data_IF_958347165030
#
_entry.id   IF_958347165030
#
_cell.length_a   1.000
_cell.length_b   1.000
_cell.length_c   1.000
_cell.angle_alpha   90.00
_cell.angle_beta   90.00
_cell.angle_gamma   90.00
#
_symmetry.space_group_name_H-M   'P 1'
#
loop_
_entity.id
_entity.type
_entity.pdbx_description
1 polymer ?
#
# COMPACT_ATOMS: atom_id res chain seq x y z
N UNK A 1 -16.84 -6.42 -9.53
CA UNK A 1 -15.75 -6.53 -8.14
C UNK A 1 -16.51 -7.11 -7.01
N UNK A 2 -17.27 -6.05 -7.01
CA UNK A 2 -18.39 -6.48 -5.64
C UNK A 2 -18.65 -8.39 -5.13
N UNK A 3 -19.70 -8.68 -6.35
CA UNK A 3 -19.94 -10.58 -5.75
C UNK A 3 -19.23 -11.14 -5.74
N UNK A 4 -17.74 -11.04 -6.37
CA UNK A 4 -16.33 -11.91 -6.46
C UNK A 4 -15.99 -11.53 -4.74
N UNK A 5 -15.70 -10.00 -4.77
CA UNK A 5 -15.34 -9.96 -2.84
C UNK A 5 -16.75 -11.17 -2.16
N UNK A 6 -17.61 -10.60 -2.33
CA UNK A 6 -18.94 -11.46 -1.13
C UNK A 6 -18.67 -12.64 -1.13
N UNK A 7 -18.31 -13.44 -2.92
CA UNK A 7 -18.25 -15.09 -2.59
C UNK A 7 -16.74 -15.57 -1.97
N UNK A 8 -15.98 -14.37 -1.55
CA UNK A 8 -14.56 -14.49 -1.26
C UNK A 8 -14.63 -14.57 0.50
N UNK A 9 -15.62 -13.60 0.83
CA UNK A 9 -15.74 -13.33 2.02
C UNK A 9 -16.58 -14.47 2.81
N UNK A 10 -17.24 -15.05 2.01
CA UNK A 10 -18.26 -15.98 2.61
C UNK A 10 -17.46 -17.19 2.60
N UNK A 11 -16.57 -17.44 1.78
CA UNK A 11 -16.02 -18.73 1.86
C UNK A 11 -14.85 -19.09 3.18
N UNK A 12 -14.37 -17.59 3.19
CA UNK A 12 -13.52 -17.49 4.10
C UNK A 12 -13.76 -17.30 5.44
N UNK A 13 -15.18 -16.88 5.63
CA UNK A 13 -15.99 -16.83 6.88
C UNK A 13 -16.51 -18.07 7.22
N UNK A 14 -16.83 -19.15 6.31
CA UNK A 14 -16.82 -20.74 7.05
C UNK A 14 -15.79 -21.15 6.89
N UNK A 15 -14.69 -20.97 6.22
CA UNK A 15 -13.41 -21.49 6.70
C UNK A 15 -12.97 -20.86 8.36
N UNK A 16 -13.27 -19.78 8.52
CA UNK A 16 -12.91 -19.52 10.21
C UNK A 16 -14.04 -20.25 10.81
N UNK A 17 -15.08 -19.81 10.83
CA UNK A 17 -16.15 -21.06 11.75
C UNK A 17 -15.50 -21.93 11.84
N UNK A 18 -15.16 -22.57 10.81
CA UNK A 18 -14.54 -24.05 10.70
C UNK A 18 -13.71 -24.44 11.88
N UNK A 19 -12.90 -23.76 11.55
CA UNK A 19 -11.33 -23.07 12.54
C UNK A 19 -11.76 -23.30 13.66
N UNK A 20 -13.09 -22.31 14.01
CA UNK A 20 -13.00 -21.73 15.37
C UNK A 20 -13.97 -22.91 15.96
N UNK A 21 -14.97 -23.91 15.50
CA UNK A 21 -15.64 -24.56 15.96
C UNK A 21 -14.14 -26.42 15.82
N UNK A 22 -13.74 -26.02 15.39
CA UNK A 22 -12.88 -27.45 15.49
C UNK A 22 -11.88 -26.99 16.94
N UNK A 23 -11.13 -25.49 16.84
CA UNK A 23 -10.21 -25.18 18.36
C UNK A 23 -11.14 -25.59 19.51
N UNK A 24 -12.47 -25.00 19.22
CA UNK A 24 -13.35 -24.90 20.69
C UNK A 24 -13.38 -26.83 21.28
N UNK A 25 -13.88 -27.04 19.92
CA UNK A 25 -13.96 -29.07 20.26
C UNK A 25 -12.60 -29.10 21.16
N UNK A 26 -11.83 -28.64 20.33
CA UNK A 26 -10.26 -29.43 21.00
C UNK A 26 -10.16 -28.76 22.68
N UNK A 27 -10.23 -27.55 22.64
CA UNK A 27 -10.41 -27.00 24.09
C UNK A 27 -10.95 -28.06 25.26
N UNK A 28 -12.76 -27.78 24.84
CA UNK A 28 -13.48 -28.64 25.55
C UNK A 28 -12.91 -29.83 25.82
N UNK A 29 -12.83 -30.88 24.75
CA UNK A 29 -11.81 -32.34 25.11
C UNK A 29 -10.93 -32.09 25.76
N UNK A 30 -9.81 -31.10 25.56
CA UNK A 30 -8.99 -30.96 26.61
C UNK A 30 -9.18 -30.54 28.31
N UNK A 31 -10.22 -29.27 28.26
CA UNK A 31 -10.69 -29.25 29.58
C UNK A 31 -11.34 -30.93 30.14
N UNK A 32 -12.28 -31.15 30.30
CA UNK A 32 -12.85 -32.80 30.21
C UNK A 32 -11.32 -33.47 30.55
N UNK A 33 -10.37 -34.02 29.48
CA UNK A 33 -9.62 -34.62 30.06
C UNK A 33 -8.58 -34.45 31.69
N UNK A 34 -8.64 -33.12 31.51
CA UNK A 34 -7.91 -32.30 32.67
C UNK A 34 -8.52 -32.33 33.56
N UNK A 35 -9.67 -32.32 34.10
CA UNK A 35 -11.07 -32.73 34.78
C UNK A 35 -10.87 -34.15 35.54
N UNK A 36 -11.01 -35.40 34.31
CA UNK A 36 -11.04 -36.73 34.56
C UNK A 36 -9.60 -37.16 35.40
N UNK A 37 -8.73 -36.32 34.25
CA UNK A 37 -7.16 -36.65 35.27
C UNK A 37 -6.97 -36.15 36.31
N UNK A 38 -7.56 -34.72 36.93
CA UNK A 38 -7.09 -34.31 38.22
C UNK A 38 -7.72 -35.11 39.54
N UNK A 39 -9.33 -35.94 38.75
CA UNK A 39 -10.10 -36.64 39.77
C UNK A 39 -9.56 -37.40 40.16
N UNK A 40 -8.94 -38.63 38.98
CA UNK A 40 -7.76 -39.93 39.13
C UNK A 40 -6.75 -39.31 39.71
N UNK A 41 -6.19 -38.49 39.64
CA UNK A 41 -4.93 -38.22 40.64
C UNK A 41 -5.49 -37.86 41.96
N UNK A 42 -6.43 -37.09 42.21
CA UNK A 42 -6.68 -36.92 43.94
C UNK A 42 -7.43 -38.63 44.12
N UNK A 43 -7.61 -38.78 43.47
CA UNK A 43 -8.89 -40.17 44.01
C UNK A 43 -7.41 -41.42 44.35
N UNK A 44 -6.38 -41.40 43.80
CA UNK A 44 -5.33 -42.30 43.74
C UNK A 44 -4.50 -41.45 45.11
N UNK A 45 -4.45 -40.21 45.14
CA UNK A 45 -3.74 -39.57 46.24
C UNK A 45 -4.37 -39.62 47.43
N UNK A 46 -5.37 -39.53 47.58
CA UNK A 46 -6.25 -40.10 48.81
C UNK A 46 -6.06 -41.47 49.49
N UNK A 47 -6.36 -42.79 48.50
CA UNK A 47 -5.62 -43.68 48.55
C UNK A 47 -4.37 -43.95 49.07
N UNK A 48 -3.47 -43.51 48.85
CA UNK A 48 -1.70 -43.64 49.28
C UNK A 48 -2.13 -43.22 50.23
N UNK A 49 -2.70 -41.79 50.85
CA UNK A 49 -2.50 -41.12 52.21
C UNK A 49 -3.31 -42.39 53.22
N UNK A 50 -4.41 -43.17 52.90
CA UNK A 50 -4.76 -44.07 53.51
C UNK A 50 -3.92 -45.21 54.32
N UNK A 51 -2.83 -45.55 52.88
CA UNK A 51 -2.18 -46.42 53.13
C UNK A 51 -1.17 -45.87 53.54
N UNK A 52 -1.06 -44.94 54.54
CA UNK A 52 0.10 -44.33 54.92
C UNK A 52 1.24 -43.93 54.51
N UNK A 53 1.51 -44.04 53.08
CA UNK A 53 2.75 -44.31 52.18
C UNK A 53 3.36 -42.76 51.79
N UNK A 54 2.24 -41.52 51.47
CA UNK A 54 2.94 -40.39 51.25
C UNK A 54 1.78 -39.33 52.43
N UNK A 55 2.58 -38.46 52.78
CA UNK A 55 2.00 -37.47 53.55
C UNK A 55 1.17 -36.25 52.76
N UNK A 56 0.24 -35.15 53.75
CA UNK A 56 -0.61 -34.81 52.71
C UNK A 56 -0.18 -33.20 51.82
N UNK A 57 1.53 -32.99 52.54
CA UNK A 57 1.78 -31.94 52.07
C UNK A 57 2.61 -32.20 50.97
N UNK A 58 2.87 -33.74 51.11
CA UNK A 58 3.67 -34.25 49.46
C UNK A 58 2.80 -34.13 48.35
N UNK A 59 1.23 -34.74 48.38
CA UNK A 59 0.36 -34.77 47.73
C UNK A 59 -0.15 -33.73 47.00
N UNK A 60 0.01 -32.38 47.42
CA UNK A 60 -0.09 -31.10 47.44
C UNK A 60 0.97 -30.58 46.50
N UNK A 61 2.20 -31.03 47.20
CA UNK A 61 3.65 -30.77 45.84
C UNK A 61 3.68 -31.22 44.73
N UNK A 62 3.28 -32.57 44.51
CA UNK A 62 3.11 -33.34 43.19
C UNK A 62 1.62 -32.61 42.56
N UNK A 63 0.99 -32.23 42.96
CA UNK A 63 -0.13 -31.58 42.25
C UNK A 63 0.20 -30.11 42.09
N UNK A 64 0.76 -29.35 42.23
CA UNK A 64 1.08 -27.98 41.83
C UNK A 64 2.36 -28.63 41.08
N UNK A 65 3.20 -29.35 40.71
CA UNK A 65 4.52 -29.30 39.93
C UNK A 65 3.14 -29.88 38.98
N UNK A 66 2.64 -31.02 38.81
CA UNK A 66 1.86 -31.54 37.53
C UNK A 66 1.35 -30.68 37.05
N UNK A 67 0.17 -29.51 37.27
CA UNK A 67 -0.52 -29.07 37.03
C UNK A 67 0.58 -27.67 36.10
N UNK A 68 1.58 -27.28 36.59
CA UNK A 68 2.32 -26.61 36.17
C UNK A 68 2.68 -26.73 34.67
N UNK A 69 3.44 -28.14 35.20
CA UNK A 69 4.22 -28.74 33.87
C UNK A 69 3.12 -29.07 33.08
N UNK A 70 2.03 -29.66 33.28
CA UNK A 70 0.46 -30.33 32.03
C UNK A 70 0.70 -28.60 30.98
N UNK A 71 0.17 -27.24 32.15
CA UNK A 71 -0.38 -26.13 31.45
C UNK A 71 0.96 -25.51 30.02
N UNK A 72 2.43 -26.08 30.94
CA UNK A 72 3.14 -25.52 29.47
C UNK A 72 3.67 -26.50 28.35
N UNK A 73 3.59 -27.96 28.98
CA UNK A 73 3.39 -28.53 28.07
C UNK A 73 2.65 -29.03 26.70
N UNK A 74 1.03 -28.40 27.44
CA UNK A 74 0.04 -28.37 26.42
C UNK A 74 0.19 -26.96 25.51
N UNK A 75 0.88 -25.83 25.57
CA UNK A 75 1.35 -24.41 25.14
C UNK A 75 2.25 -24.72 23.77
N UNK A 76 2.80 -25.75 24.31
CA UNK A 76 3.97 -26.43 23.05
C UNK A 76 3.11 -26.64 21.83
N UNK A 77 1.93 -27.58 21.87
CA UNK A 77 0.74 -27.48 20.84
C UNK A 77 0.69 -26.51 19.67
N UNK A 78 0.29 -25.30 20.83
CA UNK A 78 0.05 -24.41 20.08
C UNK A 78 0.65 -23.36 19.37
N UNK A 79 2.02 -23.71 20.09
CA UNK A 79 3.09 -22.11 19.39
C UNK A 79 3.77 -23.23 18.19
N UNK A 80 3.83 -24.27 18.12
CA UNK A 80 4.59 -24.86 16.60
C UNK A 80 3.57 -24.47 15.21
N UNK A 81 2.29 -24.40 15.28
CA UNK A 81 1.47 -23.95 14.10
C UNK A 81 1.60 -22.02 13.92
N UNK A 82 1.98 -21.93 15.01
CA UNK A 82 1.75 -19.88 14.90
C UNK A 82 3.67 -19.50 14.59
N UNK A 83 4.67 -20.68 15.35
CA UNK A 83 6.25 -20.72 14.81
C UNK A 83 6.19 -21.13 13.25
N UNK A 84 5.22 -21.95 12.64
CA UNK A 84 5.72 -22.26 11.18
C UNK A 84 4.74 -21.34 10.21
N UNK A 85 3.97 -20.34 10.48
CA UNK A 85 3.42 -19.34 10.01
C UNK A 85 4.43 -18.34 10.04
N UNK A 86 4.81 -17.87 10.79
CA UNK A 86 5.88 -16.71 11.38
C UNK A 86 7.07 -17.17 10.41
N UNK A 87 7.64 -18.18 10.32
CA UNK A 87 8.83 -18.78 9.41
C UNK A 87 8.23 -18.62 7.61
N UNK A 88 6.74 -18.39 7.21
CA UNK A 88 6.08 -18.09 6.31
C UNK A 88 6.32 -16.75 6.16
N UNK A 89 5.63 -15.64 7.01
CA UNK A 89 5.95 -14.53 6.96
C UNK A 89 7.20 -14.25 6.39
N UNK A 90 8.15 -15.01 7.07
CA UNK A 90 9.81 -14.64 7.07
C UNK A 90 10.05 -14.79 5.82
N UNK A 91 9.70 -15.83 5.65
CA UNK A 91 10.53 -16.14 4.20
C UNK A 91 9.97 -15.06 2.88
N UNK A 92 8.64 -14.60 3.37
CA UNK A 92 7.81 -13.72 1.81
C UNK A 92 8.32 -12.61 2.02
N UNK A 93 9.33 -11.98 3.26
CA UNK A 93 9.59 -10.70 3.81
C UNK A 93 11.11 -10.83 3.02
N UNK A 94 11.80 -11.43 3.69
CA UNK A 94 13.37 -11.64 2.85
C UNK A 94 13.14 -12.28 1.44
N UNK A 95 12.26 -12.52 0.57
CA UNK A 95 11.66 -12.63 -1.06
C UNK A 95 11.75 -11.30 -1.40
N UNK A 96 11.14 -10.66 -0.93
CA UNK A 96 10.96 -8.97 -1.05
C UNK A 96 11.90 -8.20 -0.93
N UNK A 97 12.91 -8.36 0.11
CA UNK A 97 13.95 -7.11 0.83
C UNK A 97 15.04 -8.30 -0.65
N UNK A 98 15.14 -9.07 -1.29
CA UNK A 98 16.19 -10.03 -2.29
C UNK A 98 15.74 -9.46 -3.86
N UNK A 99 14.09 -8.67 -3.83
CA UNK A 99 13.90 -8.29 -4.76
C UNK A 99 15.33 -7.26 -5.73
N UNK A 100 15.32 -7.27 -6.69
CA UNK A 100 17.03 -6.22 -7.32
C UNK A 100 16.15 -4.76 -6.95
N UNK A 101 17.26 -3.58 -6.68
CA UNK A 101 16.99 -2.75 -6.64
C UNK A 101 16.83 -1.54 -7.54
N UNK A 102 16.63 -0.12 -7.74
CA UNK A 102 17.37 0.49 -8.92
C UNK A 102 18.61 0.85 -9.10
N UNK A 103 19.34 0.38 -8.20
CA UNK A 103 20.67 0.61 -7.92
C UNK A 103 21.50 -0.80 -8.56
N UNK A 104 20.78 -1.67 -9.00
CA UNK A 104 21.14 -3.03 -9.20
C UNK A 104 21.68 -2.82 -10.46
N UNK A 105 21.31 -1.77 -11.24
CA UNK A 105 21.14 -1.46 -13.09
C UNK A 105 22.43 -0.13 -13.33
N UNK A 106 22.92 0.49 -11.94
CA UNK A 106 23.83 1.19 -11.76
C UNK A 106 25.04 1.06 -12.16
N UNK A 107 25.98 1.73 -12.77
CA UNK A 107 27.20 1.04 -13.54
C UNK A 107 28.26 1.09 -11.96
N UNK A 108 29.50 0.60 -12.11
CA UNK A 108 30.20 0.58 -10.82
C UNK A 108 30.57 2.31 -10.23
N UNK A 109 30.93 2.84 -10.97
CA UNK A 109 31.31 4.46 -11.43
C UNK A 109 30.27 4.92 -11.34
N UNK A 110 30.21 5.75 -9.89
CA UNK A 110 28.79 6.85 -9.97
C UNK A 110 29.04 8.52 -10.55
N UNK A 111 29.34 8.68 -11.68
CA UNK A 111 29.75 10.52 -11.88
C UNK A 111 29.05 11.67 -11.75
N UNK A 112 29.06 11.74 -11.13
CA UNK A 112 28.07 13.59 -10.90
C UNK A 112 28.26 13.79 -12.27
N UNK A 113 27.23 14.80 -12.40
CA UNK A 113 27.08 15.81 -13.73
C UNK A 113 28.04 17.34 -13.01
N UNK A 114 28.78 17.61 -13.94
CA UNK A 114 29.36 18.95 -13.64
C UNK A 114 29.02 20.20 -14.52
N UNK A 115 28.96 21.12 -14.02
CA UNK A 115 28.31 22.67 -14.35
C UNK A 115 28.85 22.82 -16.08
N UNK A 116 30.07 21.97 -16.42
CA UNK A 116 30.74 22.18 -17.47
C UNK A 116 29.85 21.22 -18.89
N UNK A 117 29.41 20.04 -18.11
CA UNK A 117 28.66 19.27 -19.02
C UNK A 117 27.23 19.96 -19.06
N UNK A 118 26.39 20.61 -18.62
CA UNK A 118 25.20 21.12 -18.73
C UNK A 118 25.46 22.17 -20.03
N UNK A 119 26.48 22.51 -20.47
CA UNK A 119 26.94 23.43 -21.72
C UNK A 119 27.13 22.40 -22.57
N UNK A 120 26.77 21.24 -22.81
CA UNK A 120 27.04 20.50 -24.08
C UNK A 120 25.82 20.89 -25.14
N UNK A 121 25.77 20.18 -26.16
CA UNK A 121 24.89 20.90 -27.45
C UNK A 121 23.75 20.00 -27.79
N UNK A 122 23.65 18.57 -27.18
CA UNK A 122 22.84 17.80 -26.99
C UNK A 122 22.72 17.55 -24.91
N UNK A 123 21.18 17.70 -24.69
CA UNK A 123 21.07 17.59 -23.76
C UNK A 123 20.68 15.91 -23.22
N UNK A 124 19.64 15.13 -24.50
CA UNK A 124 19.69 13.79 -23.92
C UNK A 124 19.89 12.95 -25.32
N UNK A 125 20.43 12.14 -25.45
CA UNK A 125 20.98 11.02 -26.42
C UNK A 125 20.20 9.95 -25.90
N UNK A 126 19.79 8.79 -26.93
CA UNK A 126 19.35 7.51 -27.38
C UNK A 126 20.17 6.89 -28.00
N UNK A 127 20.64 5.52 -28.10
CA UNK A 127 21.99 4.86 -28.47
C UNK A 127 21.28 3.40 -29.25
N UNK A 128 20.27 3.32 -29.99
CA UNK A 128 20.34 1.70 -30.58
C UNK A 128 19.19 1.13 -29.27
N UNK A 129 18.12 2.25 -28.75
CA UNK A 129 17.24 1.54 -27.66
C UNK A 129 16.58 0.72 -27.84
N UNK A 130 16.28 -0.70 -27.62
CA UNK A 130 15.40 -1.28 -27.38
C UNK A 130 14.51 -1.70 -26.08
N UNK A 131 13.31 -1.72 -26.05
CA UNK A 131 12.46 -1.79 -24.65
C UNK A 131 11.13 -2.98 -24.86
N UNK A 132 11.08 -3.46 -24.43
CA UNK A 132 9.64 -4.02 -23.84
C UNK A 132 9.40 -4.16 -22.33
N UNK A 133 8.23 -3.81 -21.66
CA UNK A 133 7.60 -4.33 -20.36
C UNK A 133 7.48 -6.09 -19.86
N UNK A 134 8.02 -6.88 -20.69
CA UNK A 134 7.74 -8.35 -20.41
C UNK A 134 8.52 -9.31 -21.85
N UNK A 135 9.26 -9.82 -21.32
CA UNK A 135 9.87 -10.59 -22.64
C UNK A 135 9.08 -11.22 -23.87
N UNK A 136 7.71 -10.56 -23.70
CA UNK A 136 6.54 -11.04 -24.98
C UNK A 136 6.65 -9.91 -26.48
N UNK A 137 6.78 -8.73 -25.61
CA UNK A 137 6.19 -7.55 -26.50
C UNK A 137 7.29 -6.72 -26.31
N UNK A 138 8.06 -6.35 -27.59
CA UNK A 138 9.17 -5.08 -27.65
C UNK A 138 8.42 -3.87 -28.23
N UNK A 139 8.45 -2.91 -27.34
CA UNK A 139 7.65 -1.50 -27.64
C UNK A 139 8.69 -0.62 -28.91
N UNK A 140 9.51 -0.45 -28.24
CA UNK A 140 10.54 0.43 -29.07
C UNK A 140 11.77 -0.70 -29.57
N UNK A 141 11.87 -0.38 -31.04
CA UNK A 141 12.96 -1.44 -31.78
C UNK A 141 13.95 -0.34 -32.32
N UNK A 142 15.22 -0.59 -31.54
CA UNK A 142 16.51 0.19 -32.65
C UNK A 142 16.12 1.73 -32.67
N UNK A 143 15.82 2.27 -31.54
CA UNK A 143 15.56 4.04 -31.31
C UNK A 143 16.85 4.12 -31.42
N UNK A 144 17.44 5.38 -32.25
CA UNK A 144 17.91 6.14 -32.25
C UNK A 144 17.79 7.81 -32.42
N UNK A 145 17.63 9.08 -31.03
CA UNK A 145 17.45 9.91 -31.49
C UNK A 145 18.15 11.10 -30.12
N UNK A 146 18.36 12.58 -31.16
CA UNK A 146 19.21 12.96 -29.85
C UNK A 146 18.11 14.32 -29.38
N UNK A 147 18.26 14.97 -28.42
CA UNK A 147 17.73 16.22 -28.35
C UNK A 147 18.95 16.92 -27.97
N UNK A 148 18.29 18.55 -28.57
CA UNK A 148 19.28 19.77 -28.66
C UNK A 148 18.90 20.03 -27.15
N UNK A 149 20.49 20.94 -26.50
CA UNK A 149 20.18 21.61 -25.30
C UNK A 149 19.38 22.87 -25.53
N UNK A 150 18.83 23.42 -24.99
CA UNK A 150 18.09 24.54 -24.53
C UNK A 150 16.82 24.78 -25.82
N UNK A 151 16.21 23.18 -26.74
CA UNK A 151 15.39 23.43 -27.58
C UNK A 151 14.42 22.61 -27.38
N UNK A 152 13.43 23.94 -27.61
CA UNK A 152 11.62 22.47 -27.17
C UNK A 152 11.56 21.37 -28.61
N UNK A 153 11.47 20.28 -28.12
CA UNK A 153 11.05 19.17 -29.04
C UNK A 153 9.48 18.59 -28.52
N UNK A 154 9.29 18.24 -29.70
CA UNK A 154 7.49 17.95 -29.74
C UNK A 154 8.02 16.60 -30.04
N UNK A 155 7.27 14.84 -29.34
CA UNK A 155 7.35 13.93 -29.94
C UNK A 155 5.90 13.69 -30.04
N UNK A 156 5.42 13.33 -31.32
CA UNK A 156 3.99 12.98 -31.84
C UNK A 156 4.31 11.52 -32.36
N UNK A 157 2.60 11.00 -32.52
CA UNK A 157 2.71 9.99 -33.20
C UNK A 157 1.54 9.11 -32.82
N UNK A 158 1.37 7.97 -32.83
CA UNK A 158 -0.80 6.97 -33.19
C UNK A 158 -0.58 6.80 -31.65
N UNK A 159 -1.53 6.63 -30.99
CA UNK A 159 -1.69 5.97 -29.55
C UNK A 159 -1.29 4.79 -29.31
N UNK A 160 -0.42 4.38 -28.38
CA UNK A 160 0.30 3.27 -28.21
C UNK A 160 1.73 2.65 -29.18
N UNK A 161 2.25 3.59 -29.81
CA UNK A 161 3.93 3.58 -30.27
C UNK A 161 4.75 4.29 -29.36
N UNK A 162 4.24 3.92 -28.38
CA UNK A 162 5.67 3.78 -27.33
C UNK A 162 5.89 5.70 -26.86
N UNK A 163 4.83 6.70 -26.79
CA UNK A 163 5.94 7.96 -26.49
C UNK A 163 6.09 8.24 -25.33
N UNK A 164 4.84 7.70 -24.05
CA UNK A 164 4.73 7.40 -22.63
C UNK A 164 6.09 6.63 -22.34
N UNK A 165 5.94 5.45 -23.05
CA UNK A 165 7.52 4.63 -22.60
C UNK A 165 8.75 5.36 -22.94
N UNK A 166 9.32 5.83 -23.81
CA UNK A 166 9.87 7.14 -24.13
C UNK A 166 10.45 7.54 -23.16
N UNK A 167 9.70 8.54 -22.26
CA UNK A 167 9.68 9.55 -21.49
C UNK A 167 10.01 9.06 -19.97
N UNK A 168 9.10 7.59 -20.03
CA UNK A 168 9.24 6.82 -18.79
C UNK A 168 11.14 6.40 -18.81
N UNK A 169 11.58 5.64 -20.04
CA UNK A 169 13.08 5.34 -19.85
C UNK A 169 13.85 6.61 -19.65
N UNK A 170 13.76 7.99 -20.32
CA UNK A 170 14.28 8.53 -20.25
C UNK A 170 14.63 9.63 -18.18
N UNK A 171 13.60 9.08 -18.26
CA UNK A 171 13.31 9.05 -16.47
C UNK A 171 13.79 8.23 -15.95
N UNK A 172 14.48 7.05 -16.37
CA UNK A 172 15.06 6.28 -15.87
C UNK A 172 13.99 5.27 -15.12
N UNK A 173 12.74 4.96 -15.39
CA UNK A 173 12.13 4.31 -14.57
C UNK A 173 11.84 2.71 -14.76
N UNK A 174 12.36 2.72 -16.00
CA UNK A 174 12.96 1.01 -16.15
C UNK A 174 13.92 1.26 -16.59
N UNK A 175 14.63 0.04 -16.35
CA UNK A 175 16.14 -0.14 -17.24
C UNK A 175 15.98 -0.47 -19.09
N UNK A 176 16.66 0.13 -19.85
CA UNK A 176 17.10 -0.52 -21.17
C UNK A 176 17.16 -2.12 -21.23
N UNK A 177 16.40 -2.59 -22.53
CA UNK A 177 16.77 -3.98 -22.41
C UNK A 177 17.95 -3.97 -23.44
N UNK A 178 17.93 -3.14 -24.09
CA UNK A 178 19.58 -2.55 -25.24
C UNK A 178 19.09 -1.32 -25.59
N UNK A 179 20.94 -0.86 -25.71
CA UNK A 179 21.29 0.45 -26.20
C UNK A 179 21.67 1.08 -25.15
N UNK A 180 21.80 2.40 -24.83
CA UNK A 180 22.08 3.47 -24.33
C UNK A 180 21.62 4.96 -24.06
N UNK A 181 21.11 5.43 -23.04
CA UNK A 181 20.41 6.73 -22.83
C UNK A 181 21.70 7.46 -22.40
N UNK A 182 22.07 8.67 -22.67
CA UNK A 182 23.10 9.34 -22.66
C UNK A 182 22.24 11.11 -22.03
N UNK A 183 22.57 11.73 -21.22
CA UNK A 183 22.18 12.99 -20.69
C UNK A 183 23.65 13.74 -20.44
N UNK A 184 23.60 14.94 -21.47
CA UNK A 184 24.88 15.82 -21.02
C UNK A 184 25.67 14.85 -22.02
N UNK A 185 25.88 13.84 -22.61
CA UNK A 185 26.34 12.85 -23.19
C UNK A 185 27.07 11.63 -22.18
N UNK A 186 26.96 12.03 -20.86
CA UNK A 186 27.45 10.97 -19.93
C UNK A 186 25.97 9.79 -19.87
N UNK A 187 26.62 8.71 -19.69
CA UNK A 187 25.81 7.54 -19.66
C UNK A 187 24.55 7.54 -18.14
N UNK A 188 23.74 7.44 -18.68
CA UNK A 188 22.44 7.35 -17.44
C UNK A 188 23.00 6.22 -16.46
N UNK A 189 23.33 5.00 -16.78
CA UNK A 189 23.64 4.04 -15.91
C UNK A 189 24.98 4.83 -15.17
N UNK A 190 26.07 5.23 -15.54
CA UNK A 190 27.05 5.99 -15.11
C UNK A 190 26.62 7.23 -13.83
N UNK A 191 25.94 7.91 -14.36
CA UNK A 191 25.66 8.78 -13.60
C UNK A 191 24.79 8.84 -12.00
N UNK A 192 24.03 7.81 -12.06
CA UNK A 192 23.22 7.17 -11.39
C UNK A 192 21.60 7.91 -11.36
N UNK A 193 20.54 7.61 -11.02
CA UNK A 193 19.29 7.61 -11.35
C UNK A 193 18.88 9.14 -10.18
N UNK A 194 19.35 9.28 -9.56
CA UNK A 194 18.99 10.37 -8.03
C UNK A 194 19.81 11.36 -9.19
N UNK A 195 20.77 11.56 -9.12
CA UNK A 195 21.56 12.57 -9.91
C UNK A 195 21.20 13.05 -11.32
N UNK A 196 20.80 11.90 -11.94
CA UNK A 196 20.12 12.95 -13.58
C UNK A 196 18.71 13.08 -13.26
N UNK A 197 17.84 12.50 -12.14
CA UNK A 197 16.62 13.27 -11.86
C UNK A 197 16.36 14.88 -11.58
N UNK A 198 17.36 14.85 -10.71
CA UNK A 198 17.55 16.41 -9.99
C UNK A 198 17.58 17.18 -11.45
N UNK A 199 18.38 16.62 -12.46
CA UNK A 199 18.20 17.95 -14.20
C UNK A 199 16.70 17.42 -14.76
N UNK A 200 16.03 16.43 -14.59
CA UNK A 200 14.74 16.38 -15.39
C UNK A 200 13.62 16.61 -14.29
N UNK A 201 12.48 17.39 -14.80
CA UNK A 201 11.20 18.12 -14.63
C UNK A 201 10.22 16.77 -15.28
N UNK A 202 9.75 16.10 -14.74
CA UNK A 202 8.59 15.20 -14.77
C UNK A 202 6.77 15.46 -14.83
N UNK A 203 6.30 15.70 -15.62
CA UNK A 203 5.17 16.32 -15.43
C UNK A 203 4.16 15.06 -16.33
N UNK A 204 3.42 14.02 -15.66
CA UNK A 204 2.62 12.94 -15.69
C UNK A 204 1.34 13.60 -16.54
N UNK A 205 0.99 12.80 -17.38
CA UNK A 205 -0.18 12.62 -17.88
C UNK A 205 -1.95 12.55 -16.74
N UNK A 206 -1.40 12.45 -15.69
CA UNK A 206 -2.27 12.21 -14.42
C UNK A 206 -1.56 12.69 -13.33
N UNK A 207 -1.80 13.86 -13.32
CA UNK A 207 -0.91 14.41 -11.46
C UNK A 207 -1.75 13.62 -10.14
N UNK A 208 -0.74 12.78 -9.84
CA UNK A 208 -1.14 12.65 -8.64
C UNK A 208 -0.46 14.06 -6.85
N UNK A 209 -1.88 13.69 -6.19
CA UNK A 209 -2.05 14.79 -5.45
C UNK A 209 -1.80 13.92 -4.10
N UNK A 210 -0.49 14.23 -2.95
CA UNK A 210 -0.73 13.50 -1.84
C UNK A 210 -1.68 14.27 -0.91
N UNK A 211 -2.44 13.66 0.12
CA UNK A 211 -2.89 13.66 0.81
C UNK A 211 -3.00 14.71 1.96
N UNK A 212 -2.01 15.72 2.31
CA UNK A 212 -1.42 16.85 2.57
C UNK A 212 -2.12 18.12 2.06
N UNK A 213 -1.47 19.50 2.55
CA UNK A 213 -1.48 20.67 2.14
C UNK A 213 -1.13 20.82 0.68
N UNK A 214 -1.50 21.79 0.16
CA UNK A 214 -1.22 22.41 -1.28
C UNK A 214 -0.05 22.99 -1.54
N UNK A 215 0.54 23.33 -0.26
CA UNK A 215 1.97 24.01 0.06
C UNK A 215 2.88 22.68 0.09
N UNK A 216 2.52 21.91 0.70
CA UNK A 216 3.65 20.38 1.21
C UNK A 216 4.22 19.56 -0.13
N UNK A 217 2.79 20.18 -1.08
CA UNK A 217 2.67 19.00 -2.15
C UNK A 217 3.72 20.41 -3.12
N UNK A 218 3.47 21.33 -3.26
CA UNK A 218 4.34 22.05 -4.08
C UNK A 218 5.48 21.77 -3.65
N UNK A 219 6.04 21.60 -2.41
CA UNK A 219 7.35 21.74 -1.60
C UNK A 219 8.11 20.65 -1.90
N UNK A 220 6.71 19.66 -1.98
CA UNK A 220 7.71 18.01 -2.30
C UNK A 220 8.17 17.86 -3.65
N UNK A 221 8.48 18.64 -4.56
CA UNK A 221 9.19 19.14 -6.05
C UNK A 221 10.80 19.18 -5.57
N UNK A 222 11.11 20.69 -4.51
CA UNK A 222 12.42 20.65 -4.29
C UNK A 222 11.99 20.68 -2.43
N UNK A 223 12.79 19.79 -1.75
CA UNK A 223 13.20 19.44 -0.15
C UNK A 223 13.42 20.62 0.16
N UNK A 224 13.25 21.17 1.21
CA UNK A 224 13.65 22.43 1.94
C UNK A 224 13.21 24.14 1.20
N UNK A 225 12.47 23.95 0.11
CA UNK A 225 11.91 25.33 -0.78
C UNK A 225 11.44 26.23 1.00
N UNK A 226 11.92 27.66 -0.13
CA UNK A 226 11.60 28.62 1.28
C UNK A 226 10.06 28.78 0.93
N UNK A 227 9.12 29.43 1.59
CA UNK A 227 7.41 30.06 1.39
C UNK A 227 7.65 30.53 0.34
N UNK A 228 8.53 31.69 0.07
CA UNK A 228 9.00 32.51 -1.31
C UNK A 228 9.21 31.81 -2.44
N UNK A 229 10.14 30.83 -2.31
CA UNK A 229 10.00 29.71 -3.15
C UNK A 229 8.98 29.09 -4.17
N UNK A 230 8.10 28.44 -2.97
CA UNK A 230 6.78 28.25 -3.51
C UNK A 230 5.68 28.74 -3.71
N UNK A 231 5.66 29.79 -3.36
CA UNK A 231 5.03 31.06 -3.70
C UNK A 231 5.21 31.48 -5.22
N UNK A 232 6.32 31.88 -5.49
CA UNK A 232 6.70 32.11 -6.69
C UNK A 232 6.57 30.93 -7.82
N UNK A 233 6.53 29.16 -7.42
CA UNK A 233 6.14 28.11 -8.39
C UNK A 233 4.87 28.38 -8.43
N UNK A 234 3.87 28.70 -7.53
CA UNK A 234 2.43 28.48 -7.98
C UNK A 234 2.12 29.64 -8.65
N UNK A 235 2.54 30.56 -8.69
CA UNK A 235 2.38 32.02 -9.25
C UNK A 235 2.82 31.59 -10.94
N UNK A 236 3.88 30.82 -11.03
CA UNK A 236 4.32 30.32 -12.25
C UNK A 236 3.70 29.83 -12.83
N UNK A 237 3.33 28.78 -12.10
CA UNK A 237 2.20 27.39 -12.77
C UNK A 237 0.62 27.95 -12.95
N UNK A 238 0.50 29.37 -12.72
CA UNK A 238 -0.90 29.90 -12.79
C UNK A 238 -0.70 30.95 -13.86
N UNK A 239 -1.34 30.98 -15.22
CA UNK A 239 -1.11 32.30 -16.00
C UNK A 239 -1.93 33.32 -15.83
N UNK A 240 -2.78 33.12 -14.39
CA UNK A 240 -3.53 34.17 -14.06
C UNK A 240 -2.90 34.38 -12.48
N UNK A 241 -1.96 34.88 -12.29
CA UNK A 241 -1.42 35.39 -10.96
C UNK A 241 -2.20 35.48 -9.92
N UNK A 242 -3.16 34.70 -9.46
CA UNK A 242 -4.45 34.75 -8.24
C UNK A 242 -4.11 33.08 -7.49
N UNK A 243 -3.54 33.42 -6.29
CA UNK A 243 -3.51 31.88 -5.90
C UNK A 243 -4.68 31.23 -5.67
N UNK A 244 -5.86 31.87 -5.14
CA UNK A 244 -7.15 31.66 -5.06
C UNK A 244 -7.57 30.62 -5.99
N UNK A 245 -7.49 30.69 -7.70
CA UNK A 245 -7.46 29.81 -8.43
C UNK A 245 -7.14 28.57 -8.19
N UNK A 246 -6.15 28.30 -7.78
CA UNK A 246 -5.34 26.88 -7.63
C UNK A 246 -5.67 26.24 -6.61
N UNK A 247 -6.28 26.67 -5.42
CA UNK A 247 -6.92 26.14 -4.66
C UNK A 247 -8.57 25.55 -5.10
N UNK A 248 -9.21 26.36 -5.70
CA UNK A 248 -10.67 25.90 -5.94
C UNK A 248 -10.46 25.23 -7.53
N UNK A 249 -9.54 24.88 -8.65
CA UNK A 249 -9.49 24.38 -9.24
C UNK A 249 -8.70 22.97 -8.71
N UNK A 250 -8.02 22.41 -7.87
CA UNK A 250 -7.91 20.83 -7.01
C UNK A 250 -9.13 20.77 -6.13
N UNK A 251 -9.79 21.74 -5.51
CA UNK A 251 -10.39 21.55 -4.91
C UNK A 251 -11.75 20.80 -5.26
N UNK A 252 -12.17 21.89 -6.66
CA UNK A 252 -13.07 20.96 -7.07
C UNK A 252 -13.09 19.49 -8.24
N UNK A 253 -11.83 19.11 -8.38
CA UNK A 253 -11.67 17.53 -8.56
C UNK A 253 -11.77 16.77 -7.32
N UNK A 254 -11.48 17.38 -5.79
CA UNK A 254 -11.31 16.67 -4.64
C UNK A 254 -13.23 16.44 -4.05
N UNK A 255 -13.67 17.15 -4.29
CA UNK A 255 -15.41 17.36 -4.03
C UNK A 255 -16.03 16.50 -4.91
N UNK A 256 -15.63 15.76 -6.31
CA UNK A 256 -16.35 15.30 -6.81
C UNK A 256 -15.76 13.76 -6.89
N UNK A 257 -14.68 13.25 -5.91
CA UNK A 257 -14.16 12.33 -5.63
C UNK A 257 -14.56 11.79 -4.18
N UNK A 258 -14.71 12.68 -3.19
CA UNK A 258 -15.49 12.37 -2.09
C UNK A 258 -16.91 12.02 -2.41
N UNK A 259 -17.84 12.56 -3.32
CA UNK A 259 -19.20 11.96 -3.51
C UNK A 259 -19.35 11.07 -4.40
N UNK A 260 -18.45 10.55 -5.59
CA UNK A 260 -18.41 9.28 -5.74
C UNK A 260 -18.59 8.06 -4.64
N UNK A 261 -17.61 8.42 -3.54
CA UNK A 261 -17.28 7.09 -2.77
C UNK A 261 -17.95 7.33 -1.49
N UNK A 262 -19.05 7.40 -1.11
CA UNK A 262 -20.21 7.34 0.38
C UNK A 262 -21.04 6.09 -0.17
N UNK A 263 -20.67 4.56 0.29
CA UNK A 263 -22.24 3.59 0.46
C UNK A 263 -22.99 3.98 1.07
N UNK A 264 -24.44 3.85 0.65
CA UNK A 264 -25.59 4.03 1.12
C UNK A 264 -25.48 3.41 2.86
N UNK A 265 -26.26 4.11 3.37
CA UNK A 265 -26.63 3.90 5.05
C UNK A 265 -26.90 5.03 5.86
N UNK A 266 -28.36 5.75 5.82
CA UNK A 266 -29.10 6.15 6.89
C UNK A 266 -28.51 7.00 8.10
N UNK A 267 -28.50 8.09 8.70
CA UNK A 267 -29.47 8.59 9.74
C UNK A 267 -30.31 9.59 9.72
N UNK A 268 -31.22 9.63 9.77
CA UNK A 268 -32.02 10.82 10.10
C UNK A 268 -32.08 11.55 11.09
N UNK A 269 -31.17 13.23 11.11
CA UNK A 269 -32.10 13.89 12.31
C UNK A 269 -32.57 15.34 12.05
N UNK A 270 -33.59 15.40 11.14
CA UNK A 270 -34.17 16.65 11.23
C UNK A 270 -34.68 17.18 12.33
N UNK A 271 -33.99 18.32 12.98
CA UNK A 271 -34.54 19.47 13.87
C UNK A 271 -34.42 20.28 14.07
N UNK A 272 -35.20 21.31 13.53
CA UNK A 272 -35.63 22.74 14.41
C UNK A 272 -37.14 23.18 13.71
N UNK A 273 -38.06 23.47 14.62
CA UNK A 273 -39.17 25.01 14.59
C UNK A 273 -38.57 26.15 15.24
N UNK A 274 -38.83 27.03 15.12
CA UNK A 274 -40.22 27.32 14.82
C UNK A 274 -40.77 28.70 13.99
N UNK A 275 -42.07 29.16 13.82
CA UNK A 275 -42.95 29.79 13.65
C UNK A 275 -43.48 30.20 12.11
N UNK A 276 -43.92 30.39 11.46
CA UNK A 276 -45.06 31.44 10.90
C UNK A 276 -46.81 30.28 10.40
N UNK A 277 -47.61 30.97 10.47
CA UNK A 277 -48.92 30.53 10.78
C UNK A 277 -49.69 29.81 9.67
N UNK A 278 -51.01 29.30 10.29
CA UNK A 278 -51.56 28.34 9.69
C UNK A 278 -52.49 28.97 8.54
N UNK A 279 -52.56 28.04 7.58
CA UNK A 279 -53.37 27.61 6.19
C UNK A 279 -54.50 26.40 6.71
N UNK A 280 -55.82 27.06 7.25
CA UNK A 280 -56.55 25.78 6.98
C UNK A 280 -57.36 25.85 5.53
N UNK A 281 -57.54 24.36 4.91
CA UNK A 281 -58.50 24.01 4.09
C UNK A 281 -58.65 22.80 4.13
N UNK A 282 -59.64 22.29 4.66
CA UNK A 282 -60.42 20.91 4.92
C UNK A 282 -60.30 19.46 4.19
N UNK A 283 -60.90 18.85 4.39
CA UNK A 283 -61.14 17.59 5.03
C UNK A 283 -61.90 16.88 3.76
N UNK A 284 -61.29 15.39 3.67
CA UNK A 284 -61.87 14.35 3.01
C UNK A 284 -62.40 14.26 1.65
N UNK A 285 -62.73 12.99 1.25
CA UNK A 285 -62.37 11.95 1.27
C UNK A 285 -61.76 10.25 0.59
N UNK A 286 -61.38 9.31 1.37
CA UNK A 286 -61.21 7.84 0.58
C UNK A 286 -62.20 7.17 -0.03
N UNK A 287 -62.37 6.09 -0.50
CA UNK A 287 -62.23 5.67 -2.20
C UNK A 287 -63.23 4.78 -2.21
N UNK A 288 -63.84 4.67 -3.29
CA UNK A 288 -65.11 3.26 -4.07
C UNK A 288 -63.91 2.86 -4.54
N UNK A 289 -64.63 1.48 -4.48
CA UNK A 289 -64.72 -0.04 -5.75
C UNK A 289 -65.38 -0.16 -6.44
N UNK A 290 -64.44 -1.18 -7.49
CA UNK A 290 -64.06 -2.09 -7.18
C UNK A 290 -62.73 -2.37 -8.78
#
# INVERSE_FOLDING_TARGET
MQKRCESALLYWQKKQSLRNILTAVLECFHSGFDLLCSVLFLGIGIFLINAQSIQLGELVAIYVLYTSFHFHFLQIGKYIPELTECLVYMNDLFEFLALKEENDYLGQNIEKIQSKDLSMPTAVSLADISFGYANEQTIINHLSVSFENGKMTAITGRTGCGKSTLLKLICGFYPVTGGEIFLFGKKLSEIGYEEARRQIAYVPQEPYLYQTTIEENIAYGKPGASTEEIMNAARAATPFGSAALFTTRIFTMLSFITEIFQPPVQAAVTSRPPDSPPRQTEARPAPTPP
#
